data_IF_127080124426
#
_entry.id   IF_127080124426
#
_cell.length_a   1.000
_cell.length_b   1.000
_cell.length_c   1.000
_cell.angle_alpha   90.00
_cell.angle_beta   90.00
_cell.angle_gamma   90.00
#
_symmetry.space_group_name_H-M   'P 1'
#
loop_
_entity.id
_entity.type
_entity.pdbx_description
1 polymer ?
#
# COMPACT_ATOMS: atom_id res chain seq x y z
N UNK A 1 11.72 13.46 -2.17
CA UNK A 1 11.12 12.61 -1.14
C UNK A 1 10.67 11.14 -1.97
N UNK A 2 10.70 10.24 -1.54
CA UNK A 2 10.97 9.09 -2.69
C UNK A 2 9.44 9.12 -3.41
N UNK A 3 9.40 8.81 -4.56
CA UNK A 3 8.63 8.47 -5.96
C UNK A 3 8.10 6.99 -5.53
N UNK A 4 7.19 6.68 -5.23
CA UNK A 4 7.16 5.20 -5.67
C UNK A 4 5.91 4.60 -5.88
N UNK A 5 5.23 3.48 -6.96
CA UNK A 5 3.98 3.24 -7.52
C UNK A 5 3.87 2.03 -6.42
N UNK A 6 2.92 1.63 -6.61
CA UNK A 6 2.10 0.03 -5.92
C UNK A 6 0.98 -0.26 -7.19
N UNK A 7 1.54 -1.52 -7.11
CA UNK A 7 0.68 -2.29 -8.24
C UNK A 7 -0.57 -3.16 -7.25
N UNK A 8 -1.38 -3.25 -7.69
CA UNK A 8 -2.58 -4.27 -7.09
C UNK A 8 -2.73 -5.12 -8.10
N UNK A 9 -2.95 -6.25 -8.09
CA UNK A 9 -3.42 -7.30 -8.63
C UNK A 9 -3.95 -7.95 -8.76
N UNK A 10 -5.54 -8.02 -9.01
CA UNK A 10 -5.91 -9.33 -8.59
C UNK A 10 -5.86 -10.46 -9.24
N UNK A 11 -5.67 -11.45 -8.54
CA UNK A 11 -5.55 -12.64 -8.96
C UNK A 11 -6.74 -13.42 -8.75
N UNK A 12 -7.51 -13.87 -9.93
CA UNK A 12 -8.70 -14.68 -10.50
C UNK A 12 -8.33 -16.24 -10.13
N UNK A 13 -8.71 -16.90 -9.53
CA UNK A 13 -8.96 -18.33 -8.91
C UNK A 13 -8.84 -19.06 -10.16
N UNK A 14 -9.87 -18.85 -11.10
CA UNK A 14 -10.07 -19.12 -12.22
C UNK A 14 -9.39 -19.06 -13.73
N UNK A 15 -8.93 -17.71 -14.00
CA UNK A 15 -8.51 -17.38 -15.08
C UNK A 15 -6.34 -17.18 -14.87
N UNK A 16 -6.38 -17.54 -14.11
CA UNK A 16 -4.74 -17.68 -13.97
C UNK A 16 -3.48 -16.48 -14.22
N UNK A 17 -4.20 -15.77 -14.66
CA UNK A 17 -3.52 -14.05 -15.74
C UNK A 17 -3.75 -13.19 -14.58
N UNK A 18 -3.34 -12.73 -13.32
CA UNK A 18 -2.84 -11.57 -12.68
C UNK A 18 -3.41 -10.33 -13.33
N UNK A 19 -4.53 -9.50 -13.18
CA UNK A 19 -5.04 -8.38 -13.60
C UNK A 19 -4.91 -7.00 -12.69
N UNK A 20 -4.65 -6.08 -12.99
CA UNK A 20 -3.82 -5.07 -12.47
C UNK A 20 -5.49 -4.28 -12.16
N UNK A 21 -5.70 -4.36 -10.88
CA UNK A 21 -7.11 -3.51 -10.52
C UNK A 21 -6.96 -1.78 -9.34
N UNK A 22 -5.71 -1.73 -9.48
CA UNK A 22 -5.64 -0.37 -8.60
C UNK A 22 -4.67 -0.48 -8.38
N UNK A 23 -3.54 0.80 -9.05
CA UNK A 23 -2.45 1.46 -8.49
C UNK A 23 -2.47 2.45 -8.04
N UNK A 24 -1.45 2.71 -7.17
CA UNK A 24 -1.09 4.06 -6.43
C UNK A 24 -0.05 4.25 -6.33
N UNK A 25 0.36 6.05 -7.14
CA UNK A 25 1.34 6.61 -7.11
C UNK A 25 1.41 7.30 -6.54
N UNK A 26 2.73 7.97 -5.53
CA UNK A 26 3.15 8.07 -4.30
C UNK A 26 4.17 9.41 -4.84
N UNK A 27 4.07 10.70 -4.89
CA UNK A 27 4.99 11.62 -5.07
C UNK A 27 5.21 12.50 -3.78
N UNK A 28 6.16 12.43 -3.19
CA UNK A 28 6.10 12.99 -2.21
C UNK A 28 4.91 13.45 -1.03
N UNK A 29 3.80 14.20 -0.77
CA UNK A 29 2.73 14.11 0.04
C UNK A 29 1.27 14.04 -1.17
N UNK A 30 1.90 13.98 -2.54
CA UNK A 30 0.98 13.59 -3.73
C UNK A 30 0.65 12.30 -3.58
N UNK A 31 -0.62 11.62 -2.88
CA UNK A 31 -1.25 10.40 -3.51
C UNK A 31 -2.40 10.60 -4.48
N UNK A 32 -1.69 9.55 -5.36
CA UNK A 32 -2.70 9.65 -6.89
C UNK A 32 -3.24 7.74 -7.18
N UNK A 33 -4.72 7.74 -6.57
CA UNK A 33 -5.10 6.47 -6.78
C UNK A 33 -5.62 6.24 -8.20
N UNK A 34 -5.36 5.20 -8.50
CA UNK A 34 -5.80 5.10 -10.13
C UNK A 34 -6.60 3.27 -9.89
N UNK A 35 -7.72 3.77 -9.45
CA UNK A 35 -8.54 2.67 -8.89
C UNK A 35 -9.54 2.30 -10.51
N UNK A 36 -9.15 0.79 -11.35
CA UNK A 36 -10.21 0.65 -12.30
C UNK A 36 -11.22 -0.06 -11.86
N UNK A 37 -11.45 -0.52 -10.58
CA UNK A 37 -12.61 -1.22 -9.49
C UNK A 37 -12.96 -0.56 -8.32
N UNK A 38 -14.13 -0.03 -7.97
CA UNK A 38 -14.86 1.02 -6.95
C UNK A 38 -14.86 0.37 -6.08
N UNK A 39 -14.41 -1.09 -5.86
CA UNK A 39 -14.64 -2.42 -4.21
C UNK A 39 -13.78 -1.49 -3.40
N UNK A 40 -12.55 -0.93 -3.74
CA UNK A 40 -11.54 -0.62 -2.71
C UNK A 40 -11.92 0.44 -1.43
N UNK A 41 -11.96 -0.35 0.15
CA UNK A 41 -12.25 1.18 1.18
C UNK A 41 -11.05 1.11 1.75
N UNK A 42 -11.06 2.22 1.16
CA UNK A 42 -10.03 3.27 1.37
C UNK A 42 -10.33 3.96 3.31
N UNK A 43 -11.20 3.88 3.91
CA UNK A 43 -11.57 3.69 5.04
C UNK A 43 -10.92 3.18 6.11
N UNK A 44 -10.80 1.85 5.65
CA UNK A 44 -10.24 0.77 6.43
C UNK A 44 -8.91 1.44 7.10
N UNK A 45 -8.37 1.31 8.27
CA UNK A 45 -7.03 1.52 9.00
C UNK A 45 -5.72 0.32 8.45
N UNK A 46 -4.95 0.74 7.98
CA UNK A 46 -3.53 -0.50 7.31
C UNK A 46 -2.98 -1.07 8.45
N UNK A 47 -2.60 -2.12 9.17
CA UNK A 47 -2.12 -2.47 10.47
C UNK A 47 -0.66 -1.78 9.81
N UNK A 48 0.79 -1.46 10.39
CA UNK A 48 1.70 -0.64 10.36
C UNK A 48 2.38 -2.32 10.34
N UNK A 49 3.35 -3.09 9.59
CA UNK A 49 3.91 -4.12 9.58
C UNK A 49 5.22 -3.82 10.52
N UNK A 50 5.14 -4.41 11.61
CA UNK A 50 5.91 -4.80 12.70
C UNK A 50 7.36 -4.78 12.82
N UNK A 51 8.26 -3.30 12.63
CA UNK A 51 9.61 -4.03 12.22
C UNK A 51 9.97 -4.38 13.40
N UNK A 52 10.59 -5.53 13.25
CA UNK A 52 11.85 -6.12 13.51
C UNK A 52 12.39 -4.87 14.28
N UNK A 53 13.16 -4.45 15.23
CA UNK A 53 14.41 -3.98 15.71
C UNK A 53 13.98 -2.33 15.09
N UNK A 54 12.71 -2.17 15.26
CA UNK A 54 12.76 -0.40 16.21
C UNK A 54 11.94 -0.29 17.52
N UNK A 55 12.29 0.53 18.37
CA UNK A 55 11.95 0.39 19.76
C UNK A 55 10.09 0.42 19.85
N UNK A 56 9.83 -0.14 20.89
CA UNK A 56 8.15 -0.10 21.54
C UNK A 56 7.96 1.46 21.67
N UNK A 57 7.23 1.76 20.61
CA UNK A 57 6.15 2.84 20.60
C UNK A 57 4.86 2.17 19.92
N UNK A 58 3.74 2.60 20.26
CA UNK A 58 2.33 2.53 19.56
C UNK A 58 2.40 1.82 18.20
N UNK A 59 1.92 0.49 18.06
CA UNK A 59 1.75 0.19 16.78
C UNK A 59 0.48 0.84 16.15
N UNK A 60 0.09 1.86 15.97
CA UNK A 60 -0.88 2.54 15.73
C UNK A 60 -1.16 2.05 14.08
N UNK A 61 -2.55 1.82 14.12
CA UNK A 61 -3.08 1.37 12.26
C UNK A 61 -3.37 2.84 11.84
N UNK A 62 -2.69 3.08 11.04
CA UNK A 62 -2.93 4.19 9.72
C UNK A 62 -3.82 4.44 9.28
N UNK A 63 -4.74 5.66 9.30
CA UNK A 63 -5.92 5.57 7.73
C UNK A 63 -4.91 5.97 7.05
N UNK A 64 -5.65 6.15 5.49
CA UNK A 64 -5.46 7.01 4.57
C UNK A 64 -5.69 8.39 4.70
N UNK A 65 -6.75 8.63 6.05
CA UNK A 65 -7.10 10.18 6.66
C UNK A 65 -5.84 11.11 7.35
N UNK A 66 -5.12 10.22 7.85
CA UNK A 66 -4.05 10.13 8.94
C UNK A 66 -2.37 10.69 8.57
N UNK A 67 -2.08 9.80 7.60
CA UNK A 67 -0.99 9.39 6.59
C UNK A 67 -1.11 9.12 5.54
N UNK A 68 -1.52 9.86 4.12
CA UNK A 68 -1.81 8.81 2.97
C UNK A 68 -0.52 8.05 2.17
N UNK A 69 1.11 8.75 2.61
CA UNK A 69 1.94 7.88 2.66
C UNK A 69 2.25 6.55 3.05
N UNK A 70 2.17 7.21 4.42
CA UNK A 70 2.55 5.50 5.63
C UNK A 70 1.19 4.83 4.89
N UNK A 71 0.26 5.01 4.68
CA UNK A 71 -1.43 4.04 4.78
C UNK A 71 -0.41 3.43 3.32
N UNK A 72 -0.19 3.93 2.31
CA UNK A 72 -0.05 3.31 0.78
C UNK A 72 1.52 2.39 1.02
N UNK A 73 2.21 2.87 1.95
CA UNK A 73 3.43 2.17 1.86
C UNK A 73 3.13 0.60 2.19
N UNK A 74 2.42 1.17 3.84
CA UNK A 74 1.73 -0.39 4.24
C UNK A 74 1.17 -1.75 3.19
N UNK A 75 0.45 -0.82 2.17
CA UNK A 75 -0.42 -1.86 1.28
C UNK A 75 0.05 -2.93 0.69
N UNK A 76 1.37 -2.93 0.21
CA UNK A 76 1.72 -4.46 -0.59
C UNK A 76 2.44 -5.22 0.80
N UNK A 77 2.33 -4.92 2.00
CA UNK A 77 2.34 -6.16 3.05
C UNK A 77 1.18 -6.93 3.61
N UNK A 78 -0.11 -5.88 3.27
CA UNK A 78 -1.54 -6.24 3.84
C UNK A 78 -2.45 -6.84 2.86
N UNK A 79 -2.02 -6.20 1.42
CA UNK A 79 -2.64 -7.26 0.35
C UNK A 79 -1.76 -8.06 0.59
N UNK A 80 -1.91 -8.74 0.74
CA UNK A 80 -1.42 -10.60 0.39
C UNK A 80 -2.34 -11.50 0.44
N UNK A 81 -3.62 -11.05 0.40
CA UNK A 81 -4.56 -12.22 0.34
C UNK A 81 -4.39 -12.87 -1.23
N UNK A 82 -5.32 -14.59 -0.78
CA UNK A 82 -5.19 -15.44 -1.90
C UNK A 82 -6.12 -14.70 -3.52
N UNK A 83 -6.73 -13.34 -3.77
CA UNK A 83 -7.27 -13.08 -4.40
C UNK A 83 -6.52 -11.53 -5.25
N UNK A 84 -6.12 -10.80 -3.96
CA UNK A 84 -5.20 -9.58 -4.11
C UNK A 84 -3.58 -9.62 -3.49
N UNK A 85 -3.15 -9.42 -4.77
CA UNK A 85 -1.78 -9.43 -4.32
C UNK A 85 -0.89 -7.75 -4.79
N UNK A 86 -1.02 -6.90 -3.63
CA UNK A 86 -0.07 -6.07 -4.04
C UNK A 86 1.10 -5.71 -3.89
N UNK A 87 2.21 -5.23 -4.88
CA UNK A 87 3.79 -4.60 -4.83
C UNK A 87 4.05 -3.84 -5.31
N UNK A 88 5.28 -3.36 -4.67
CA UNK A 88 6.09 -2.26 -5.15
C UNK A 88 6.58 -2.22 -6.18
N UNK A 89 6.46 -1.04 -7.20
CA UNK A 89 7.48 -1.01 -8.29
C UNK A 89 8.76 -1.16 -8.19
N UNK A 90 9.30 -0.99 -9.49
CA UNK A 90 10.94 -1.03 -9.61
C UNK A 90 11.59 0.05 -8.75
N UNK A 91 12.65 -0.40 -8.07
CA UNK A 91 13.16 0.91 -7.54
C UNK A 91 12.36 2.02 -5.94
N UNK A 92 11.55 1.26 -5.86
CA UNK A 92 10.83 1.77 -4.82
C UNK A 92 11.35 1.60 -3.36
N UNK A 93 11.88 3.13 -3.02
CA UNK A 93 12.56 3.01 -1.54
C UNK A 93 11.62 3.08 -0.23
N UNK A 94 11.76 3.07 1.22
CA UNK A 94 10.84 3.48 2.15
C UNK A 94 10.82 4.89 2.46
N UNK A 95 10.21 5.74 2.71
CA UNK A 95 9.81 6.71 3.09
C UNK A 95 10.37 7.20 4.14
N UNK A 96 11.71 8.04 3.49
CA UNK A 96 12.49 8.29 5.55
C UNK A 96 11.47 8.47 6.01
N UNK A 97 12.28 8.73 7.60
CA UNK A 97 11.57 9.06 9.10
C UNK A 97 11.17 10.35 8.65
N UNK A 98 9.83 10.58 9.04
CA UNK A 98 9.28 12.27 9.37
C UNK A 98 10.47 12.42 10.65
N UNK A 99 10.45 13.88 10.68
CA UNK A 99 10.54 14.64 12.15
C UNK A 99 9.32 14.89 12.93
#
# INVERSE_FOLDING_TARGET
MPMFTIHVDEMDAWEGVPREVMRIDVDGEDVRIRDDMPNFDYSTPVPVPSSGSCGRTDKKRITYAEDPVLWAWNLPRLLRTPYLRARWGEGSEPPGPRP
#
